data_IF_092478949497
#
_entry.id   IF_092478949497
#
_cell.length_a   1.000
_cell.length_b   1.000
_cell.length_c   1.000
_cell.angle_alpha   90.00
_cell.angle_beta   90.00
_cell.angle_gamma   90.00
#
_symmetry.space_group_name_H-M   'P 1'
#
loop_
_entity.id
_entity.type
_entity.pdbx_description
1 polymer ?
#
# COMPACT_ATOMS: atom_id res chain seq x y z
N UNK A 1 -3.69 5.23 -16.31
CA UNK A 1 -4.29 4.50 -17.51
C UNK A 1 -3.27 3.57 -18.29
N UNK A 2 -2.19 3.68 -18.25
CA UNK A 2 -1.42 2.51 -18.91
C UNK A 2 -1.05 1.40 -18.51
N UNK A 3 -1.44 0.79 -17.77
CA UNK A 3 -1.37 -0.73 -17.16
C UNK A 3 -2.54 -1.30 -17.94
N UNK A 4 -3.98 -0.86 -17.75
CA UNK A 4 -5.24 -1.10 -18.73
C UNK A 4 -5.12 -0.85 -19.90
N UNK A 5 -4.34 -0.13 -20.79
CA UNK A 5 -4.26 0.13 -21.97
C UNK A 5 -3.10 -1.55 -23.05
N UNK A 6 -2.58 -1.56 -22.08
CA UNK A 6 -1.76 -3.09 -22.36
C UNK A 6 -2.52 -3.99 -22.62
N UNK A 7 -3.53 -4.04 -21.90
CA UNK A 7 -4.56 -5.22 -21.71
C UNK A 7 -5.63 -4.88 -22.63
N UNK A 8 -5.82 -4.18 -23.78
CA UNK A 8 -7.18 -3.98 -25.27
C UNK A 8 -8.23 -3.42 -24.51
N UNK A 9 -7.98 -2.96 -23.27
CA UNK A 9 -9.67 -2.34 -22.68
C UNK A 9 -9.94 -1.45 -23.57
N UNK A 10 -10.97 -1.23 -23.58
CA UNK A 10 -11.67 0.58 -24.27
C UNK A 10 -11.76 1.55 -23.26
N UNK A 11 -11.73 2.36 -23.97
CA UNK A 11 -11.15 3.78 -23.36
C UNK A 11 -12.54 4.26 -22.08
N UNK A 12 -13.44 3.73 -22.43
CA UNK A 12 -14.43 3.96 -21.10
C UNK A 12 -14.35 3.53 -19.57
N UNK A 13 -13.96 1.65 -20.29
CA UNK A 13 -13.95 1.18 -18.81
C UNK A 13 -12.28 1.32 -18.37
N UNK A 14 -11.43 1.94 -18.80
CA UNK A 14 -10.57 2.71 -18.41
C UNK A 14 -10.54 3.27 -17.55
N UNK A 15 -11.17 4.68 -18.12
CA UNK A 15 -11.66 6.05 -17.24
C UNK A 15 -12.43 5.32 -15.89
N UNK A 16 -13.42 4.37 -15.75
CA UNK A 16 -13.81 3.84 -14.86
C UNK A 16 -13.07 3.30 -13.75
N UNK A 17 -12.15 2.59 -14.27
CA UNK A 17 -11.52 1.95 -12.94
C UNK A 17 -10.48 2.88 -12.38
N UNK A 18 -9.71 4.04 -13.38
CA UNK A 18 -9.04 4.68 -12.87
C UNK A 18 -9.56 5.80 -11.82
N UNK A 19 -10.85 6.26 -12.40
CA UNK A 19 -11.86 6.90 -11.16
C UNK A 19 -11.89 6.26 -9.93
N UNK A 20 -12.01 4.75 -9.95
CA UNK A 20 -13.05 4.09 -8.84
C UNK A 20 -11.77 3.61 -7.89
N UNK A 21 -10.49 3.43 -8.66
CA UNK A 21 -8.84 3.36 -7.73
C UNK A 21 -8.47 4.68 -7.39
N UNK A 22 -9.01 5.63 -8.03
CA UNK A 22 -8.25 6.89 -6.75
C UNK A 22 -9.17 7.39 -6.08
N UNK A 23 -10.38 7.30 -6.08
CA UNK A 23 -11.45 7.55 -5.15
C UNK A 23 -11.68 6.29 -3.96
N UNK A 24 -10.76 5.00 -3.66
CA UNK A 24 -10.56 3.75 -3.33
C UNK A 24 -9.38 4.70 -1.97
N UNK A 25 -8.27 5.19 -3.04
CA UNK A 25 -7.32 6.04 -1.97
C UNK A 25 -7.31 7.46 -1.68
N UNK A 26 -8.25 7.90 -2.19
CA UNK A 26 -8.88 9.09 -1.63
C UNK A 26 -8.31 10.49 -2.05
N UNK A 27 -8.15 10.39 -3.28
CA UNK A 27 -7.43 11.12 -4.59
C UNK A 27 -8.21 11.71 -5.60
N UNK A 28 -9.57 11.52 -5.37
CA UNK A 28 -10.54 11.65 -6.55
C UNK A 28 -10.70 13.18 -7.26
N UNK A 29 -10.16 14.51 -5.75
CA UNK A 29 -9.99 15.95 -6.03
C UNK A 29 -9.05 16.33 -7.28
N UNK A 30 -7.69 15.79 -7.04
CA UNK A 30 -6.22 15.01 -7.72
C UNK A 30 -6.46 14.40 -8.56
N UNK A 31 -7.21 14.12 -9.31
CA UNK A 31 -7.09 13.67 -11.27
C UNK A 31 -6.44 13.81 -12.25
N UNK A 32 -6.35 15.58 -12.39
CA UNK A 32 -5.75 16.82 -12.72
C UNK A 32 -4.53 17.14 -12.63
N UNK A 33 -4.12 16.59 -11.51
CA UNK A 33 -2.51 17.19 -10.71
C UNK A 33 -1.24 16.86 -11.63
N UNK A 34 -0.58 17.16 -11.25
CA UNK A 34 0.93 17.18 -11.92
C UNK A 34 1.59 16.07 -10.62
N UNK A 35 2.34 14.87 -10.94
CA UNK A 35 3.27 14.91 -9.60
C UNK A 35 4.03 15.50 -8.90
N UNK A 36 4.44 16.85 -9.33
CA UNK A 36 5.16 17.54 -8.83
C UNK A 36 4.38 18.59 -7.56
N UNK A 37 2.68 18.21 -7.97
CA UNK A 37 2.29 19.16 -6.96
C UNK A 37 1.52 18.30 -5.86
N UNK A 38 1.93 17.30 -5.94
CA UNK A 38 1.23 16.36 -4.83
C UNK A 38 2.03 16.19 -4.15
N UNK A 39 2.00 16.08 -2.25
CA UNK A 39 2.29 15.86 -1.32
C UNK A 39 3.03 14.86 -1.54
N UNK A 40 4.30 14.27 -0.52
CA UNK A 40 4.48 12.95 -0.14
C UNK A 40 3.41 11.82 0.23
N UNK A 41 2.65 12.25 0.99
CA UNK A 41 1.43 10.92 0.66
C UNK A 41 0.34 11.00 -0.21
N UNK A 42 0.59 11.61 -0.89
CA UNK A 42 -0.41 12.42 -2.40
C UNK A 42 0.40 11.00 -2.93
N UNK A 43 1.52 11.32 -3.00
CA UNK A 43 2.24 10.54 -4.46
C UNK A 43 1.92 8.91 -3.67
N UNK A 44 2.41 8.63 -2.61
CA UNK A 44 2.15 7.15 -2.16
C UNK A 44 0.79 6.98 -2.41
N UNK A 45 -0.08 7.93 -2.24
CA UNK A 45 -1.73 7.60 -2.90
C UNK A 45 -1.76 7.09 -4.32
N UNK A 46 -1.30 7.90 -5.24
CA UNK A 46 -0.98 7.53 -6.65
C UNK A 46 -0.42 5.90 -7.10
N UNK A 47 0.77 5.95 -6.22
CA UNK A 47 1.23 4.24 -6.52
C UNK A 47 0.32 3.08 -5.55
N UNK A 48 -0.55 3.51 -5.40
CA UNK A 48 -1.43 2.37 -4.78
C UNK A 48 -2.27 2.34 -5.20
N UNK A 49 -3.18 3.55 -6.11
CA UNK A 49 -4.04 3.65 -6.64
C UNK A 49 -3.84 2.47 -8.51
N UNK A 50 -2.59 3.14 -8.60
CA UNK A 50 -1.77 2.11 -9.86
C UNK A 50 -1.67 0.63 -9.67
N UNK A 51 -1.70 0.35 -8.37
CA UNK A 51 -1.39 -1.14 -8.33
C UNK A 51 -2.64 -1.92 -7.92
N UNK A 52 -3.77 -0.81 -7.68
CA UNK A 52 -4.96 -1.74 -7.49
C UNK A 52 -5.90 -1.71 -8.69
N UNK A 53 -5.75 -0.94 -9.87
CA UNK A 53 -6.70 -0.82 -11.16
C UNK A 53 -7.07 -1.88 -11.59
N UNK A 54 -6.37 -2.61 -11.52
CA UNK A 54 -6.57 -4.18 -12.17
C UNK A 54 -6.97 -5.14 -11.34
N UNK A 55 -7.52 -5.16 -10.34
CA UNK A 55 -8.06 -5.69 -9.16
C UNK A 55 -6.80 -6.96 -8.55
N UNK A 56 -5.75 -6.78 -8.05
CA UNK A 56 -4.15 -7.45 -7.94
C UNK A 56 -5.05 -8.19 -7.02
N UNK A 57 -4.85 -9.80 -7.01
CA UNK A 57 -4.97 -10.67 -5.97
C UNK A 57 -3.82 -10.37 -4.84
N UNK A 58 -2.70 -10.01 -5.29
CA UNK A 58 -2.20 -9.61 -4.39
C UNK A 58 -1.06 -8.41 -4.56
N UNK A 59 -0.52 -7.70 -3.25
CA UNK A 59 -0.26 -6.36 -3.62
C UNK A 59 1.33 -6.34 -2.86
N UNK A 60 2.16 -5.76 -3.53
CA UNK A 60 3.25 -5.78 -2.38
C UNK A 60 4.12 -4.62 -2.35
N UNK A 61 4.37 -4.42 -1.09
CA UNK A 61 4.54 -2.85 -0.48
C UNK A 61 6.01 -2.82 0.07
N UNK A 62 6.94 -2.29 -0.37
CA UNK A 62 7.98 -1.85 0.15
C UNK A 62 8.12 -0.58 1.30
N UNK A 63 8.84 -0.89 1.80
CA UNK A 63 8.54 0.62 3.29
C UNK A 63 7.41 1.54 2.87
N UNK A 64 6.14 1.43 2.69
CA UNK A 64 5.09 2.25 2.02
C UNK A 64 5.11 3.63 2.50
N UNK A 65 5.59 3.71 3.97
CA UNK A 65 5.03 4.95 5.09
C UNK A 65 6.52 5.46 5.30
N UNK A 66 7.49 4.98 4.69
CA UNK A 66 9.44 5.76 4.75
C UNK A 66 9.03 7.12 4.40
N UNK A 67 9.89 7.92 5.20
CA UNK A 67 9.85 9.54 4.73
C UNK A 67 8.43 10.12 5.34
N UNK A 68 7.31 9.47 5.56
CA UNK A 68 6.02 10.03 5.89
C UNK A 68 5.91 10.17 7.28
N UNK A 69 5.45 11.38 7.87
CA UNK A 69 5.08 12.05 9.14
C UNK A 69 4.15 10.96 9.81
N UNK A 70 3.95 10.78 11.15
CA UNK A 70 3.30 9.50 12.32
C UNK A 70 1.88 9.72 11.43
N UNK A 71 1.53 10.96 11.54
CA UNK A 71 -0.12 11.25 10.75
C UNK A 71 -0.86 10.36 9.22
N UNK A 72 0.16 10.70 8.61
CA UNK A 72 0.22 10.55 6.87
C UNK A 72 0.39 9.22 7.31
N UNK A 73 1.21 8.69 7.39
CA UNK A 73 1.37 7.19 7.65
C UNK A 73 0.43 6.01 8.35
N UNK A 74 -0.14 7.25 9.11
CA UNK A 74 -1.25 6.01 9.57
C UNK A 74 -2.40 6.32 8.57
N UNK A 75 -2.80 6.91 7.83
CA UNK A 75 -3.63 7.49 6.99
C UNK A 75 -3.23 6.34 5.68
N UNK A 76 -2.10 6.31 5.29
CA UNK A 76 -1.68 5.53 4.31
C UNK A 76 -2.31 4.02 4.97
N UNK A 77 -1.31 3.53 5.84
CA UNK A 77 -2.01 2.55 6.48
C UNK A 77 -3.39 1.98 6.47
N UNK A 78 -4.55 2.70 6.91
CA UNK A 78 -5.60 2.77 6.44
C UNK A 78 -6.33 2.83 5.45
N UNK A 79 -5.91 3.05 4.20
CA UNK A 79 -6.11 2.74 3.13
C UNK A 79 -5.68 1.73 2.39
N UNK A 80 -4.29 1.12 3.01
CA UNK A 80 -4.21 -0.56 2.39
C UNK A 80 -4.60 -1.29 3.36
N UNK A 81 -5.29 -1.22 4.22
CA UNK A 81 -6.22 -1.85 5.08
C UNK A 81 -7.90 -2.00 4.49
N UNK A 82 -8.15 -0.99 4.14
CA UNK A 82 -9.47 -0.59 3.67
C UNK A 82 -9.05 -1.72 2.05
N UNK A 83 -8.03 -1.64 1.17
CA UNK A 83 -8.48 -2.40 0.36
C UNK A 83 -7.86 -3.74 0.58
N UNK A 84 -7.53 -4.30 1.22
CA UNK A 84 -7.46 -5.45 2.06
C UNK A 84 -8.76 -6.26 2.21
N UNK A 85 -9.66 -5.60 3.36
CA UNK A 85 -11.31 -5.71 3.46
C UNK A 85 -11.67 -5.61 2.49
N UNK A 86 -11.97 -4.45 1.51
CA UNK A 86 -13.25 -4.35 0.52
C UNK A 86 -12.80 -4.93 -1.02
N UNK A 87 -11.54 -5.56 -1.09
CA UNK A 87 -10.98 -6.00 -2.47
C UNK A 87 -10.70 -7.42 -2.13
N UNK A 88 -10.61 -7.55 -1.35
CA UNK A 88 -9.94 -9.20 -0.49
C UNK A 88 -8.54 -9.11 -1.06
N UNK A 89 -7.41 -8.56 -1.36
CA UNK A 89 -6.55 -8.53 -2.03
C UNK A 89 -5.37 -8.94 -1.00
N UNK A 90 -4.38 -9.99 -0.68
CA UNK A 90 -3.43 -10.22 -0.17
C UNK A 90 -2.49 -8.74 0.19
N UNK A 91 -1.86 -8.86 1.12
CA UNK A 91 -0.89 -7.17 0.80
C UNK A 91 0.45 -7.88 1.56
N UNK A 92 1.59 -7.87 1.46
CA UNK A 92 2.31 -8.18 1.78
C UNK A 92 3.69 -6.66 1.80
N UNK A 93 3.91 -6.32 3.15
CA UNK A 93 4.42 -5.25 3.04
C UNK A 93 5.88 -5.83 4.18
N UNK A 94 6.99 -4.97 3.05
CA UNK A 94 8.35 -4.71 3.98
C UNK A 94 8.71 -3.51 4.74
N UNK A 95 8.32 -3.83 6.28
CA UNK A 95 8.76 -2.55 6.71
C UNK A 95 10.02 -3.36 7.66
N UNK A 96 10.74 -2.12 8.33
CA UNK A 96 11.33 -1.75 9.81
C UNK A 96 10.37 -0.55 10.78
N UNK A 97 9.17 -0.14 10.68
CA UNK A 97 8.35 0.52 11.23
C UNK A 97 8.04 -0.33 12.24
N UNK A 98 8.54 -0.05 13.82
CA UNK A 98 7.79 -0.82 14.74
C UNK A 98 6.47 -0.50 15.28
N UNK A 99 5.84 0.67 15.41
CA UNK A 99 4.93 1.42 15.63
C UNK A 99 3.43 0.42 14.84
N UNK A 100 4.03 1.07 13.25
CA UNK A 100 3.14 0.09 12.22
C UNK A 100 2.48 -1.05 12.44
N UNK A 101 4.41 -1.89 12.96
CA UNK A 101 4.06 -3.49 12.64
C UNK A 101 3.11 -3.97 14.08
N UNK A 102 3.05 -3.15 15.23
CA UNK A 102 2.45 -3.10 16.67
C UNK A 102 0.90 -2.50 16.53
N UNK A 103 0.60 -2.05 15.44
CA UNK A 103 -0.49 -1.25 15.81
C UNK A 103 -1.45 -2.24 14.59
N UNK A 104 -0.87 -2.79 13.46
CA UNK A 104 -1.39 -3.51 12.68
C UNK A 104 -2.08 -5.03 13.19
N UNK A 105 -1.51 -5.45 14.08
CA UNK A 105 -1.96 -6.82 14.39
C UNK A 105 -2.24 -8.02 13.88
N UNK A 106 -1.48 -7.91 12.66
CA UNK A 106 -1.33 -9.09 11.29
C UNK A 106 -0.13 -9.97 11.35
N UNK A 107 -0.39 -10.96 10.71
CA UNK A 107 1.05 -11.78 10.52
C UNK A 107 1.78 -11.42 10.34
N UNK A 108 3.40 -11.55 11.20
CA UNK A 108 4.84 -10.92 10.94
C UNK A 108 5.62 -11.98 11.02
N UNK A 109 6.60 -11.83 9.63
CA UNK A 109 7.46 -12.96 9.82
C UNK A 109 8.60 -11.62 9.53
N UNK A 110 9.62 -12.37 10.94
CA UNK A 110 10.98 -11.49 10.83
C UNK A 110 12.15 -12.21 10.33
N UNK A 111 12.54 -11.41 9.47
CA UNK A 111 14.11 -11.50 9.08
C UNK A 111 15.29 -11.16 9.62
N UNK A 112 16.18 -12.25 9.52
CA UNK A 112 17.48 -11.57 10.08
C UNK A 112 18.57 -12.18 9.52
N UNK A 113 19.39 -11.70 8.43
CA UNK A 113 20.78 -12.09 7.73
C UNK A 113 20.20 -12.96 7.11
N UNK A 114 19.14 -13.10 6.38
CA UNK A 114 18.31 -14.02 5.33
C UNK A 114 17.59 -14.81 6.00
N UNK A 115 17.70 -15.48 7.20
CA UNK A 115 16.76 -16.07 7.75
C UNK A 115 15.82 -15.95 8.31
N UNK A 116 14.46 -16.70 8.23
CA UNK A 116 12.88 -16.40 9.22
C UNK A 116 13.35 -16.55 10.33
N UNK A 117 13.42 -15.83 11.76
CA UNK A 117 13.87 -15.92 13.04
C UNK A 117 12.46 -15.80 13.26
N UNK A 118 11.72 -15.57 13.14
CA UNK A 118 9.86 -15.35 13.63
C UNK A 118 8.71 -15.35 13.15
N UNK A 119 7.97 -16.26 13.00
CA UNK A 119 6.27 -16.25 12.11
C UNK A 119 5.22 -16.19 12.92
N UNK A 120 4.60 -15.19 13.35
CA UNK A 120 3.42 -15.25 14.49
C UNK A 120 2.15 -14.76 13.51
N UNK A 121 1.06 -15.15 13.39
CA UNK A 121 -0.10 -15.23 12.94
C UNK A 121 -0.51 -13.63 13.76
N UNK A 122 -0.79 -12.99 14.64
CA UNK A 122 -0.66 -11.42 15.50
C UNK A 122 0.46 -11.47 15.96
N UNK A 123 1.35 -11.19 15.00
CA UNK A 123 3.02 -10.19 15.67
C UNK A 123 2.94 -9.40 15.92
N UNK A 124 4.30 -8.76 16.79
CA UNK A 124 4.71 -7.72 17.34
C UNK A 124 5.95 -7.45 16.48
N UNK A 125 6.62 -6.69 16.81
CA UNK A 125 8.38 -5.73 15.86
C UNK A 125 9.10 -6.42 16.68
N UNK A 126 9.59 -8.01 16.54
CA UNK A 126 10.85 -8.12 17.08
C UNK A 126 12.06 -7.99 16.92
N UNK A 127 12.66 -7.26 18.19
CA UNK A 127 14.32 -6.66 18.16
C UNK A 127 15.26 -8.18 18.22
N UNK A 128 16.34 -7.63 17.19
CA UNK A 128 17.06 -8.85 17.73
C UNK A 128 18.38 -8.13 18.51
N UNK A 129 18.32 -9.00 19.34
CA UNK A 129 18.80 -8.76 20.77
C UNK A 129 20.46 -8.30 20.35
N UNK A 130 21.09 -8.88 19.77
CA UNK A 130 22.72 -8.98 19.07
C UNK A 130 23.29 -7.87 17.97
N UNK A 131 22.42 -6.81 18.45
CA UNK A 131 23.07 -5.37 17.68
C UNK A 131 24.05 -4.92 18.64
#
# INVERSE_FOLDING_TARGET
AYPLESYGENQNEIRKKVILATERVGLKDKLRSFPNQLSGGEQQRVCIARAIVNDPKLIICDEPTGDLDPKISQEIMEVLSKINEELGSTIIMATHDKEIVNKMKKRVVCIHNGVIVSDKKKGSYVENEDN
#
